data_IF_441620707853
#
_entry.id   IF_441620707853
#
_cell.length_a   1.000
_cell.length_b   1.000
_cell.length_c   1.000
_cell.angle_alpha   90.00
_cell.angle_beta   90.00
_cell.angle_gamma   90.00
#
_symmetry.space_group_name_H-M   'P 1'
#
loop_
_entity.id
_entity.type
_entity.pdbx_description
1 polymer ?
#
# COMPACT_ATOMS: atom_id res chain seq x y z
N UNK A 1 4.72 5.12 -49.20
CA UNK A 1 4.84 6.17 -48.56
C UNK A 1 4.30 5.64 -46.82
N UNK A 2 5.11 5.90 -46.09
CA UNK A 2 4.76 5.59 -44.44
C UNK A 2 4.10 6.77 -44.25
N UNK A 3 3.07 6.58 -43.12
CA UNK A 3 2.49 7.25 -42.47
C UNK A 3 3.47 8.02 -41.49
N UNK A 4 2.36 10.04 -41.46
CA UNK A 4 3.61 10.37 -40.39
C UNK A 4 2.87 10.00 -38.97
N UNK A 5 3.50 9.56 -38.69
CA UNK A 5 3.39 9.42 -36.84
C UNK A 5 3.33 10.97 -36.49
N UNK A 6 2.58 11.97 -36.51
CA UNK A 6 2.45 13.07 -35.29
C UNK A 6 2.80 12.58 -34.55
N UNK A 7 3.76 12.64 -33.68
CA UNK A 7 4.36 12.88 -32.31
C UNK A 7 3.59 14.18 -32.14
N UNK A 8 2.72 13.74 -30.76
CA UNK A 8 2.08 15.03 -30.12
C UNK A 8 2.81 15.53 -29.28
N UNK A 9 3.02 16.48 -29.58
CA UNK A 9 4.11 17.60 -28.59
C UNK A 9 2.84 17.65 -27.24
N UNK A 10 3.67 16.78 -26.40
CA UNK A 10 3.49 16.50 -25.15
C UNK A 10 2.77 18.01 -24.29
N UNK A 11 3.89 18.54 -24.29
CA UNK A 11 3.88 20.54 -23.37
C UNK A 11 3.45 21.31 -23.68
N UNK A 12 2.45 20.95 -24.60
CA UNK A 12 1.16 22.43 -24.95
C UNK A 12 -0.06 22.02 -25.07
N UNK A 13 -0.73 21.03 -23.95
CA UNK A 13 -2.68 21.30 -23.70
C UNK A 13 -2.67 20.45 -22.87
N UNK A 14 -3.09 21.54 -21.78
CA UNK A 14 -3.92 21.31 -20.34
C UNK A 14 -4.63 19.97 -21.00
N UNK A 15 -4.33 18.59 -20.01
CA UNK A 15 -5.42 17.61 -20.56
C UNK A 15 -6.36 17.36 -19.10
N UNK A 16 -7.58 17.54 -19.66
CA UNK A 16 -8.73 17.35 -18.73
C UNK A 16 -9.63 16.20 -18.43
N UNK A 17 -9.29 15.36 -17.59
CA UNK A 17 -10.45 13.91 -17.93
C UNK A 17 -11.78 14.31 -16.43
N UNK A 18 -12.25 13.56 -16.88
CA UNK A 18 -13.42 13.44 -16.16
C UNK A 18 -14.77 14.56 -17.17
N UNK A 19 -15.71 14.49 -16.22
CA UNK A 19 -17.15 15.11 -16.37
C UNK A 19 -17.85 15.70 -15.02
N UNK A 20 -18.81 16.79 -15.47
CA UNK A 20 -19.56 17.57 -14.67
C UNK A 20 -19.06 18.46 -13.77
N UNK A 21 -18.91 17.96 -12.29
CA UNK A 21 -18.10 18.73 -11.36
C UNK A 21 -16.60 18.00 -11.20
N UNK A 22 -16.48 16.26 -11.56
CA UNK A 22 -15.31 15.72 -11.21
C UNK A 22 -14.63 16.09 -12.42
N UNK A 23 -13.79 17.17 -12.50
CA UNK A 23 -13.15 17.56 -13.88
C UNK A 23 -11.66 17.70 -12.62
N UNK A 24 -10.10 16.87 -13.37
CA UNK A 24 -8.82 16.82 -12.84
C UNK A 24 -7.88 16.89 -13.98
N UNK A 25 -7.37 18.36 -13.77
CA UNK A 25 -6.40 18.84 -14.88
C UNK A 25 -5.01 17.33 -14.46
N UNK A 26 -4.43 16.59 -15.55
CA UNK A 26 -3.56 16.10 -15.53
C UNK A 26 -1.96 16.54 -15.92
N UNK A 27 -1.48 16.48 -14.98
CA UNK A 27 0.42 16.66 -14.98
C UNK A 27 0.93 15.26 -15.04
N UNK A 28 1.73 15.55 -16.50
CA UNK A 28 2.57 14.32 -16.53
C UNK A 28 4.06 14.77 -15.80
N UNK A 29 4.66 13.72 -15.54
CA UNK A 29 5.76 13.11 -14.73
C UNK A 29 5.90 14.51 -13.71
N UNK A 30 5.28 14.73 -12.97
CA UNK A 30 4.92 15.90 -11.56
C UNK A 30 5.81 15.00 -10.97
N UNK A 31 6.03 14.16 -10.50
CA UNK A 31 6.67 13.39 -9.23
C UNK A 31 8.10 13.32 -9.80
N UNK A 32 9.29 14.20 -9.51
CA UNK A 32 10.63 14.52 -10.33
C UNK A 32 11.97 13.60 -9.26
N UNK A 33 11.94 12.58 -9.97
CA UNK A 33 12.72 11.52 -9.12
C UNK A 33 14.13 11.60 -9.71
N UNK A 34 14.94 11.52 -8.70
CA UNK A 34 16.63 11.34 -9.24
C UNK A 34 16.83 10.19 -9.83
N UNK A 35 18.13 10.76 -10.69
CA UNK A 35 18.21 9.04 -11.65
C UNK A 35 19.07 8.38 -10.97
N UNK A 36 19.33 8.46 -9.66
CA UNK A 36 20.21 7.43 -8.85
C UNK A 36 18.59 6.16 -8.46
N UNK A 37 17.37 6.38 -8.77
CA UNK A 37 16.71 6.02 -8.25
C UNK A 37 15.98 5.43 -9.75
N UNK A 38 15.27 4.53 -9.69
CA UNK A 38 13.81 3.69 -10.56
C UNK A 38 13.30 3.58 -10.02
N UNK A 39 11.67 3.88 -10.82
CA UNK A 39 10.34 2.88 -10.69
C UNK A 39 10.64 1.56 -11.07
N UNK A 40 9.82 0.75 -9.97
CA UNK A 40 9.31 -0.21 -10.38
C UNK A 40 7.16 -0.26 -10.40
N UNK A 41 6.56 -1.21 -10.74
CA UNK A 41 5.48 -1.09 -10.14
C UNK A 41 4.76 -0.56 -9.13
N UNK A 42 3.98 0.74 -8.95
CA UNK A 42 3.56 1.38 -7.77
C UNK A 42 2.54 0.86 -7.52
N UNK A 43 1.93 0.69 -6.42
CA UNK A 43 1.18 0.23 -5.82
C UNK A 43 0.41 1.45 -5.40
N UNK A 44 0.68 2.30 -4.31
CA UNK A 44 -0.34 3.13 -3.27
C UNK A 44 0.48 4.45 -3.31
N UNK A 45 -0.37 5.17 -2.69
CA UNK A 45 0.13 6.88 -2.22
C UNK A 45 -0.30 7.28 -1.09
N UNK A 46 0.35 7.53 -0.24
CA UNK A 46 -0.47 8.15 0.89
C UNK A 46 -0.01 9.75 1.25
N UNK A 47 -0.73 10.57 1.97
CA UNK A 47 -0.46 11.90 2.21
C UNK A 47 -0.54 12.40 3.60
N UNK A 48 0.46 12.93 4.28
CA UNK A 48 0.72 13.76 5.21
C UNK A 48 -0.38 15.22 5.38
N UNK A 49 -0.50 15.23 6.80
CA UNK A 49 -0.72 16.44 7.52
C UNK A 49 -0.23 17.87 6.31
N UNK A 50 1.43 17.93 6.16
CA UNK A 50 1.79 18.56 5.81
C UNK A 50 1.73 18.89 4.57
N UNK A 51 1.19 17.63 3.34
CA UNK A 51 0.85 18.03 2.03
C UNK A 51 1.96 16.81 1.38
N UNK A 52 2.87 16.17 2.37
CA UNK A 52 4.28 15.38 1.75
C UNK A 52 3.23 14.46 0.79
N UNK A 53 3.39 13.92 -0.65
CA UNK A 53 3.11 12.57 -1.10
C UNK A 53 4.06 11.40 -0.95
N UNK A 54 3.47 10.02 -0.40
CA UNK A 54 4.48 9.23 -0.05
C UNK A 54 3.88 7.65 -1.29
N UNK A 55 4.85 7.78 -1.93
CA UNK A 55 4.87 6.89 -3.04
C UNK A 55 5.61 5.56 -2.77
N UNK A 56 4.32 4.61 -2.70
CA UNK A 56 5.38 2.64 -2.45
C UNK A 56 5.02 2.22 -4.22
N UNK A 57 6.23 1.47 -4.34
CA UNK A 57 6.48 0.97 -5.31
C UNK A 57 7.10 -0.71 -5.24
N UNK A 58 6.58 -1.80 -5.68
CA UNK A 58 7.42 -3.09 -6.01
C UNK A 58 8.87 -3.40 -4.92
N UNK A 59 9.31 -2.26 -5.76
CA UNK A 59 10.79 -2.22 -5.58
C UNK A 59 11.77 -3.17 -6.47
N UNK A 60 12.82 -3.32 -5.94
CA UNK A 60 13.92 -4.21 -7.55
C UNK A 60 14.48 -4.79 -6.36
N UNK A 61 14.08 -6.52 -6.79
CA UNK A 61 14.15 -7.51 -5.80
C UNK A 61 16.05 -8.03 -5.62
N UNK A 62 16.79 -7.53 -6.96
CA UNK A 62 18.12 -7.42 -7.28
C UNK A 62 18.48 -6.16 -6.90
N UNK A 63 18.52 -5.22 -6.35
CA UNK A 63 19.11 -4.37 -6.07
C UNK A 63 18.68 -4.10 -4.03
N UNK A 64 19.10 -4.35 -3.04
CA UNK A 64 18.92 -4.80 -1.85
C UNK A 64 18.80 -3.89 -0.90
N UNK A 65 19.75 -2.03 -1.78
CA UNK A 65 19.80 -1.19 -1.06
C UNK A 65 18.59 -0.01 -1.69
N UNK A 66 17.80 -0.32 -2.97
CA UNK A 66 17.22 0.35 -3.48
C UNK A 66 15.87 0.43 -2.50
N UNK A 67 15.55 1.77 -2.28
CA UNK A 67 13.97 2.05 -1.05
C UNK A 67 12.83 1.85 -2.28
N UNK A 68 11.89 1.36 -1.32
CA UNK A 68 10.69 1.32 -1.90
C UNK A 68 9.73 2.44 -1.28
N UNK A 69 9.75 3.31 -1.29
CA UNK A 69 9.13 4.38 -0.58
C UNK A 69 9.85 6.01 -0.98
N UNK A 70 9.30 6.31 -1.84
CA UNK A 70 9.88 7.90 -2.31
C UNK A 70 8.79 9.08 -1.97
N UNK A 71 9.05 9.81 -1.23
CA UNK A 71 8.87 10.99 -0.87
C UNK A 71 8.96 12.36 -1.62
N UNK A 72 7.54 13.30 -1.94
CA UNK A 72 7.89 14.21 -2.54
C UNK A 72 7.28 15.50 -2.18
N UNK A 73 7.24 16.83 -2.27
CA UNK A 73 6.49 17.75 -1.82
C UNK A 73 5.31 18.16 -3.06
N UNK A 74 4.24 19.42 -2.30
CA UNK A 74 3.23 19.68 -3.21
C UNK A 74 3.21 19.98 -4.60
N UNK A 75 5.14 20.23 -5.19
CA UNK A 75 5.35 20.48 -6.23
C UNK A 75 5.87 19.02 -7.46
N UNK A 76 6.13 17.86 -6.87
CA UNK A 76 6.32 16.80 -7.01
C UNK A 76 8.14 16.96 -7.08
N UNK A 77 8.64 17.93 -6.31
CA UNK A 77 10.04 17.73 -6.11
C UNK A 77 10.27 16.48 -4.62
N UNK A 78 11.53 15.85 -5.11
CA UNK A 78 12.23 14.53 -4.28
C UNK A 78 12.35 15.13 -3.22
N UNK A 79 11.75 14.97 -1.96
CA UNK A 79 12.69 15.51 -0.42
C UNK A 79 13.21 13.85 -0.11
N UNK A 80 12.88 12.66 0.18
CA UNK A 80 13.83 11.41 0.46
C UNK A 80 13.17 10.23 0.20
N UNK A 81 13.95 8.86 0.03
CA UNK A 81 13.72 7.85 -0.08
C UNK A 81 13.99 6.79 1.59
N UNK A 82 13.56 5.71 1.66
CA UNK A 82 13.53 4.71 2.45
C UNK A 82 12.31 3.78 2.31
N UNK A 83 12.91 2.52 3.04
CA UNK A 83 11.93 1.05 2.89
C UNK A 83 12.46 0.24 2.48
N UNK A 84 13.94 0.33 2.54
CA UNK A 84 14.49 -0.82 1.54
C UNK A 84 14.33 -2.55 2.15
N UNK A 85 13.74 -2.68 3.60
CA UNK A 85 13.06 -3.88 3.92
C UNK A 85 12.17 -4.06 3.09
N UNK A 86 11.35 -3.47 2.43
CA UNK A 86 10.10 -3.37 1.25
C UNK A 86 10.63 -3.86 -0.03
N UNK A 87 11.81 -4.44 -0.35
CA UNK A 87 12.10 -4.22 -1.56
C UNK A 87 11.51 -5.03 -2.03
N UNK A 88 10.88 -5.77 -3.10
CA UNK A 88 10.59 -6.19 -4.45
C UNK A 88 9.35 -7.05 -3.34
N UNK A 89 8.67 -5.94 -2.93
CA UNK A 89 7.44 -6.56 -2.25
C UNK A 89 6.28 -5.76 -1.76
N UNK A 90 6.72 -3.84 -1.74
CA UNK A 90 6.15 -2.92 -1.50
C UNK A 90 4.71 -2.85 -1.91
N UNK A 91 3.67 -2.67 -0.94
CA UNK A 91 2.38 -2.32 -1.71
C UNK A 91 1.42 -1.41 -1.12
N UNK A 92 0.97 -1.84 -0.15
CA UNK A 92 -0.10 -0.98 0.63
C UNK A 92 0.88 0.10 1.50
N UNK A 93 0.18 1.40 1.35
CA UNK A 93 0.79 2.37 2.40
C UNK A 93 -0.53 3.31 2.62
N UNK A 94 -0.20 3.73 4.24
CA UNK A 94 -1.69 4.70 4.33
C UNK A 94 -1.00 5.34 5.53
N UNK A 95 -1.17 6.86 5.68
CA UNK A 95 -1.11 7.43 6.58
C UNK A 95 -1.92 7.73 8.02
N UNK A 96 -1.74 7.38 8.91
CA UNK A 96 -2.40 7.35 10.24
C UNK A 96 -2.43 8.51 11.12
N UNK A 97 -3.13 9.10 11.86
CA UNK A 97 -3.27 9.95 12.74
C UNK A 97 -3.53 9.04 14.07
N UNK A 98 -2.27 9.35 15.14
CA UNK A 98 -2.46 8.86 16.33
C UNK A 98 -1.96 9.93 17.70
N UNK A 99 -3.10 10.70 17.71
CA UNK A 99 -2.77 11.05 18.95
C UNK A 99 -2.79 12.82 18.08
N UNK A 100 -1.78 13.54 18.35
CA UNK A 100 -0.94 14.27 17.94
C UNK A 100 0.40 13.82 16.72
N UNK A 101 0.79 12.53 16.55
CA UNK A 101 1.73 12.22 15.97
C UNK A 101 0.98 11.12 14.32
N UNK A 102 1.63 11.57 13.53
CA UNK A 102 1.42 10.84 12.41
C UNK A 102 2.50 9.56 12.11
N UNK A 103 2.04 8.66 11.77
CA UNK A 103 2.70 7.53 11.48
C UNK A 103 2.62 6.69 9.93
N UNK A 104 2.87 6.35 8.99
CA UNK A 104 2.63 5.26 8.26
C UNK A 104 2.66 3.78 8.36
N UNK A 105 1.51 3.25 7.62
CA UNK A 105 0.80 1.70 7.70
C UNK A 105 1.75 1.63 6.15
N UNK A 106 2.63 0.24 6.30
CA UNK A 106 2.85 -0.22 5.12
C UNK A 106 2.86 -1.70 5.08
N UNK A 107 2.25 -2.12 3.88
CA UNK A 107 2.36 -3.78 4.12
C UNK A 107 3.34 -4.31 2.83
N UNK A 108 3.61 -5.22 2.39
CA UNK A 108 4.29 -6.18 1.43
C UNK A 108 3.69 -7.12 1.26
N UNK A 109 4.05 -7.82 -0.08
CA UNK A 109 3.77 -9.04 -0.42
C UNK A 109 4.80 -9.51 -0.96
N UNK A 110 4.46 -10.67 -2.09
CA UNK A 110 5.71 -11.42 -2.74
C UNK A 110 6.34 -12.10 -1.47
N UNK A 111 7.87 -12.05 -1.26
CA UNK A 111 9.13 -12.31 -0.71
C UNK A 111 9.12 -11.67 0.60
N UNK A 112 8.41 -10.59 0.66
CA UNK A 112 8.90 -9.72 1.92
C UNK A 112 7.99 -10.07 3.21
N UNK A 113 6.36 -10.55 2.66
CA UNK A 113 5.54 -10.79 3.79
C UNK A 113 5.49 -10.32 5.15
N UNK A 114 5.45 -8.84 5.00
CA UNK A 114 5.46 -8.31 5.94
C UNK A 114 4.86 -6.87 6.02
N UNK A 115 3.66 -6.28 7.42
CA UNK A 115 3.46 -5.26 7.49
C UNK A 115 4.38 -4.16 8.72
N UNK A 116 3.91 -2.53 8.79
CA UNK A 116 4.93 -2.17 9.69
C UNK A 116 4.11 -1.21 9.70
N UNK A 117 4.47 -0.13 11.00
CA UNK A 117 4.03 1.22 11.60
C UNK A 117 5.82 1.35 11.44
N UNK A 118 5.96 2.54 10.57
CA UNK A 118 6.70 3.56 10.56
C UNK A 118 6.64 5.09 10.92
N UNK A 119 7.62 5.71 11.12
CA UNK A 119 7.48 6.93 11.41
C UNK A 119 7.57 7.72 9.87
N UNK A 120 7.22 8.87 10.14
CA UNK A 120 7.20 9.67 8.45
C UNK A 120 8.55 9.90 8.19
N UNK A 121 9.50 9.40 8.83
CA UNK A 121 11.19 9.56 8.02
C UNK A 121 11.14 8.28 8.22
N UNK A 122 10.46 7.11 7.98
CA UNK A 122 10.94 5.61 7.56
C UNK A 122 11.67 5.00 8.58
N UNK A 123 11.72 5.11 9.92
CA UNK A 123 12.09 4.76 11.10
C UNK A 123 10.63 3.52 11.34
N UNK A 124 10.88 2.36 11.99
CA UNK A 124 10.51 0.97 12.02
C UNK A 124 9.77 0.95 13.35
N UNK A 125 8.66 1.10 14.07
CA UNK A 125 8.33 1.21 15.29
C UNK A 125 7.41 0.10 15.52
N UNK A 126 7.39 -0.51 14.61
CA UNK A 126 7.45 -2.43 15.15
C UNK A 126 6.83 -2.87 12.98
N UNK A 127 7.56 -3.80 13.16
CA UNK A 127 7.28 -5.11 11.86
C UNK A 127 6.83 -6.19 12.17
N UNK A 128 5.69 -6.60 11.83
CA UNK A 128 5.08 -7.78 11.66
C UNK A 128 4.70 -8.67 10.40
N UNK A 129 4.70 -10.05 10.73
CA UNK A 129 4.62 -11.02 9.55
C UNK A 129 3.15 -12.06 10.02
N UNK A 130 2.95 -12.99 9.16
CA UNK A 130 1.87 -13.80 8.71
C UNK A 130 1.27 -14.30 10.20
N UNK A 131 0.20 -13.52 10.72
CA UNK A 131 -0.40 -13.76 11.99
C UNK A 131 -0.82 -15.28 12.22
N UNK A 132 0.22 -16.12 12.16
CA UNK A 132 0.05 -17.72 12.67
C UNK A 132 -0.99 -17.97 13.61
N UNK A 133 -1.50 -17.68 14.63
CA UNK A 133 -2.43 -17.95 15.78
C UNK A 133 -3.93 -17.48 14.83
N UNK A 134 -3.84 -17.09 14.09
CA UNK A 134 -5.64 -17.30 13.01
C UNK A 134 -5.66 -18.38 12.51
N UNK A 135 -4.49 -19.47 12.87
CA UNK A 135 -5.06 -20.73 11.61
C UNK A 135 -4.87 -21.03 10.24
N UNK A 136 -4.24 -19.84 9.48
CA UNK A 136 -5.19 -19.98 8.14
C UNK A 136 -3.67 -20.36 7.61
N UNK A 137 -2.52 -19.85 7.94
CA UNK A 137 -1.30 -19.89 7.09
C UNK A 137 -0.39 -21.50 7.57
N UNK A 138 0.52 -21.81 6.35
CA UNK A 138 1.72 -22.70 6.46
C UNK A 138 2.13 -22.68 7.21
N UNK A 139 2.77 -23.58 8.08
CA UNK A 139 3.58 -23.64 9.15
C UNK A 139 4.80 -22.71 8.29
N UNK A 140 5.58 -22.26 9.34
CA UNK A 140 6.50 -20.82 8.82
C UNK A 140 6.37 -20.05 8.30
N UNK A 141 5.20 -19.63 7.69
CA UNK A 141 5.00 -18.64 7.16
C UNK A 141 5.63 -17.39 7.33
N UNK A 142 5.47 -17.34 8.50
CA UNK A 142 5.80 -16.19 9.07
C UNK A 142 7.35 -15.56 9.18
N UNK A 143 8.34 -16.63 8.67
CA UNK A 143 9.49 -16.80 9.23
C UNK A 143 9.98 -17.18 7.79
N UNK A 144 9.27 -17.61 6.79
CA UNK A 144 9.78 -17.88 5.13
C UNK A 144 9.64 -17.06 4.18
N UNK A 145 10.90 -16.38 3.87
CA UNK A 145 10.41 -15.55 2.69
C UNK A 145 10.91 -15.82 1.20
N UNK A 146 10.24 -16.56 1.08
CA UNK A 146 10.12 -16.84 -0.36
C UNK A 146 8.60 -16.64 -0.60
N UNK A 147 8.22 -16.14 -1.91
CA UNK A 147 7.47 -15.80 -2.87
C UNK A 147 6.84 -17.29 -3.45
N UNK A 148 5.18 -17.45 -2.47
CA UNK A 148 4.93 -18.50 -2.76
C UNK A 148 3.07 -17.91 -2.95
N UNK A 149 2.55 -18.42 -4.00
CA UNK A 149 1.03 -18.24 -4.08
C UNK A 149 0.44 -19.19 -3.40
N UNK A 150 -0.92 -19.12 -2.69
CA UNK A 150 -1.95 -19.73 -1.97
C UNK A 150 -3.01 -19.47 -1.09
N UNK A 151 -3.91 -19.84 -0.35
CA UNK A 151 -4.78 -19.35 0.26
C UNK A 151 -3.83 -20.09 1.76
N UNK A 152 -2.84 -20.44 1.95
CA UNK A 152 -2.32 -20.67 2.92
C UNK A 152 -0.94 -19.63 3.21
N UNK A 153 -0.74 -18.82 2.29
CA UNK A 153 0.35 -17.97 1.98
C UNK A 153 -0.04 -16.51 2.46
N UNK A 154 0.94 -15.67 3.08
CA UNK A 154 0.12 -14.21 3.89
C UNK A 154 1.13 -13.60 3.02
N UNK A 155 0.02 -12.48 2.32
CA UNK A 155 0.52 -11.50 0.58
C UNK A 155 -0.58 -10.09 1.09
N UNK A 156 -0.17 -9.51 1.56
CA UNK A 156 -1.16 -7.91 1.83
C UNK A 156 -0.97 -7.46 1.21
N UNK A 157 -2.32 -6.31 1.25
CA UNK A 157 -2.46 -5.55 0.27
C UNK A 157 -3.10 -4.45 0.89
N UNK A 158 -3.60 -4.25 1.50
CA UNK A 158 -3.94 -2.96 1.85
C UNK A 158 -4.47 -2.47 3.18
N UNK A 159 -4.94 -1.13 3.88
CA UNK A 159 -5.69 -0.92 5.56
C UNK A 159 -6.24 -0.67 5.45
N UNK A 160 -7.53 -0.54 6.40
CA UNK A 160 -8.26 0.20 6.80
C UNK A 160 -8.14 0.43 7.86
N UNK A 161 -8.73 1.53 8.86
CA UNK A 161 -8.33 2.02 10.05
C UNK A 161 -9.66 1.99 10.87
N UNK A 162 -9.65 1.78 12.15
CA UNK A 162 -11.18 1.41 13.08
C UNK A 162 -10.76 2.40 14.17
N UNK A 163 -12.29 2.56 14.32
CA UNK A 163 -12.21 4.27 15.59
C UNK A 163 -11.59 3.46 16.71
N UNK A 164 -11.40 2.48 17.23
CA UNK A 164 -10.89 1.86 18.42
C UNK A 164 -9.91 2.02 18.86
N UNK A 165 -9.25 2.38 17.31
CA UNK A 165 -7.70 2.83 16.87
C UNK A 165 -6.71 1.61 16.38
N UNK A 166 -7.75 0.13 16.40
CA UNK A 166 -7.28 -0.94 15.77
C UNK A 166 -6.99 -0.61 14.48
N UNK A 167 -7.00 -1.76 13.51
CA UNK A 167 -7.42 -1.67 12.15
C UNK A 167 -7.61 -2.91 11.02
N UNK A 168 -7.99 -2.89 10.05
CA UNK A 168 -7.98 -4.04 9.20
C UNK A 168 -6.84 -4.19 8.04
N UNK A 169 -6.53 -5.26 8.31
CA UNK A 169 -5.65 -5.33 6.64
C UNK A 169 -6.02 -6.79 5.97
N UNK A 170 -6.16 -6.27 4.35
CA UNK A 170 -6.61 -6.99 3.87
C UNK A 170 -5.13 -8.52 3.40
N UNK A 171 -5.46 -9.60 3.48
CA UNK A 171 -4.33 -10.24 2.70
C UNK A 171 -5.35 -10.88 1.60
N UNK A 172 -5.02 -10.03 0.25
CA UNK A 172 -5.75 -10.12 -1.15
C UNK A 172 -5.32 -10.85 -1.87
N UNK A 173 -3.82 -11.04 -1.91
CA UNK A 173 -3.22 -12.07 -3.02
C UNK A 173 -2.92 -13.68 -1.79
N UNK A 174 -2.86 -13.19 -1.14
CA UNK A 174 -2.86 -14.75 0.14
C UNK A 174 -3.82 -15.20 0.10
N UNK A 175 -4.34 -15.22 1.47
CA UNK A 175 -5.51 -16.29 1.93
C UNK A 175 -6.96 -15.77 1.94
N UNK A 176 -7.02 -14.49 1.25
CA UNK A 176 -8.19 -13.79 1.06
C UNK A 176 -9.29 -13.38 2.44
N UNK A 177 -8.66 -13.70 3.32
CA UNK A 177 -9.19 -13.14 4.76
C UNK A 177 -8.95 -11.96 4.98
N UNK A 178 -9.66 -10.99 5.64
CA UNK A 178 -9.39 -10.07 6.09
C UNK A 178 -9.22 -10.32 7.41
N UNK A 179 -8.16 -9.73 8.07
CA UNK A 179 -7.03 -9.79 9.48
C UNK A 179 -7.40 -8.36 10.51
N UNK A 180 -8.14 -8.79 11.60
CA UNK A 180 -8.30 -7.52 12.49
C UNK A 180 -7.34 -7.51 13.20
N UNK A 181 -6.48 -6.34 13.97
CA UNK A 181 -5.61 -5.81 14.66
C UNK A 181 -6.44 -5.04 15.51
N UNK A 182 -5.57 -4.87 16.69
CA UNK A 182 -5.43 -3.67 17.88
C UNK A 182 -4.53 -2.35 17.43
N UNK A 183 -4.85 -1.54 17.90
CA UNK A 183 -3.56 -0.57 17.75
C UNK A 183 -2.03 -0.92 18.34
N UNK A 184 -1.91 -1.97 19.16
CA UNK A 184 -0.59 -2.19 18.71
C UNK A 184 0.00 -3.29 17.73
N UNK A 185 -1.05 -4.01 16.89
CA UNK A 185 -0.90 -4.29 15.92
C UNK A 185 -0.82 -5.71 16.24
N UNK A 186 -1.42 -6.61 17.84
CA UNK A 186 -1.35 -8.07 17.98
C UNK A 186 -2.91 -8.18 16.67
N UNK A 187 -2.79 -9.27 16.71
CA UNK A 187 -4.11 -10.29 15.67
C UNK A 187 -5.22 -10.51 16.75
N UNK A 188 -6.38 -9.91 16.21
CA UNK A 188 -7.79 -10.36 16.98
C UNK A 188 -8.46 -11.21 16.20
N UNK A 189 -8.52 -11.08 14.92
CA UNK A 189 -9.44 -11.75 14.35
C UNK A 189 -9.49 -12.01 12.76
N UNK A 190 -10.10 -12.42 12.18
CA UNK A 190 -10.40 -12.94 10.93
C UNK A 190 -11.83 -12.67 10.31
N UNK A 191 -12.11 -12.20 9.30
CA UNK A 191 -13.58 -12.62 8.75
C UNK A 191 -12.95 -12.68 6.95
N UNK A 192 -14.44 -13.57 6.73
CA UNK A 192 -14.06 -13.74 4.59
C UNK A 192 -13.74 -15.00 4.73
N UNK A 193 -11.99 -14.60 3.60
CA UNK A 193 -11.88 -15.94 3.18
C UNK A 193 -12.36 -16.10 1.69
N UNK A 194 -11.37 -17.35 0.92
CA UNK A 194 -12.03 -17.24 -0.29
C UNK A 194 -13.28 -18.12 -0.68
N UNK A 195 -14.22 -18.16 -1.31
CA UNK A 195 -15.48 -18.78 -2.12
C UNK A 195 -16.16 -17.54 -2.24
N UNK A 196 -17.99 -18.32 -2.26
CA UNK A 196 -18.40 -16.99 -3.75
C UNK A 196 -19.65 -16.91 -2.85
N UNK A 197 -19.78 -17.24 -1.22
CA UNK A 197 -20.69 -17.23 -0.75
C UNK A 197 -21.10 -15.26 0.07
N UNK A 198 -22.23 -15.26 0.30
CA UNK A 198 -21.78 -13.77 1.11
C UNK A 198 -21.08 -13.87 2.46
N UNK A 199 -20.35 -12.79 1.93
CA UNK A 199 -19.07 -12.50 3.26
C UNK A 199 -17.98 -13.38 2.60
N UNK A 200 -18.23 -13.87 1.61
CA UNK A 200 -16.30 -14.30 1.14
C UNK A 200 -16.12 -13.71 0.00
N UNK A 201 -14.61 -13.80 -0.10
CA UNK A 201 -13.85 -13.29 -1.26
C UNK A 201 -13.11 -14.19 -2.46
N UNK A 202 -13.38 -13.08 -3.78
CA UNK A 202 -12.04 -13.35 -4.34
C UNK A 202 -10.97 -12.04 -4.55
N UNK A 203 -9.97 -11.96 -4.34
CA UNK A 203 -8.72 -11.57 -4.36
C UNK A 203 -9.28 -9.90 -3.71
N UNK A 204 -10.03 -9.88 -2.02
CA UNK A 204 -10.19 -8.58 -1.69
C UNK A 204 -8.38 -7.61 -1.77
N UNK A 205 -8.46 -6.49 -2.96
CA UNK A 205 -7.57 -5.88 -2.99
C UNK A 205 -7.39 -4.49 -2.37
N UNK A 206 -8.44 -4.02 -2.15
CA UNK A 206 -8.86 -2.54 -1.42
C UNK A 206 -9.56 -2.88 -0.23
N UNK A 207 -9.65 -2.06 0.75
CA UNK A 207 -10.35 -1.90 1.25
C UNK A 207 -10.50 -0.06 2.33
N UNK A 208 -11.55 -0.70 2.65
CA UNK A 208 -12.06 1.22 3.37
C UNK A 208 -13.34 1.20 4.01
N UNK A 209 -12.84 1.91 5.10
CA UNK A 209 -14.78 2.54 6.59
C UNK A 209 -15.35 3.11 5.77
N UNK A 210 -16.43 3.13 5.78
CA UNK A 210 -17.56 3.90 4.93
C UNK A 210 -17.80 4.72 6.16
N UNK A 211 -17.46 6.30 6.91
CA UNK A 211 -17.51 7.01 7.61
C UNK A 211 -18.32 7.98 6.86
N UNK A 212 -19.82 7.82 6.12
CA UNK A 212 -20.87 8.84 6.24
C UNK A 212 -21.53 8.96 7.28
N UNK A 213 -22.13 9.98 7.36
CA UNK A 213 -23.04 10.26 8.86
C UNK A 213 -24.33 9.15 8.44
N UNK A 214 -24.37 8.65 9.33
CA UNK A 214 -25.55 7.45 9.26
C UNK A 214 -25.14 5.91 9.74
N UNK A 215 -23.87 5.35 8.92
CA UNK A 215 -23.21 4.55 8.76
C UNK A 215 -22.68 4.50 10.45
N UNK A 216 -22.39 2.94 10.67
CA UNK A 216 -22.24 1.87 11.51
C UNK A 216 -21.08 1.58 11.23
N UNK A 217 -19.97 1.56 12.18
CA UNK A 217 -18.46 0.12 11.63
C UNK A 217 -19.38 -1.02 11.77
N UNK A 218 -19.45 -1.55 10.70
CA UNK A 218 -19.48 -3.14 10.69
C UNK A 218 -18.35 -4.05 9.90
#
# INVERSE_FOLDING_TARGET
>A
SMPNLLLANKESKQLIIGQGEHKFEVHHNWAQLPSKYTWQTTHNVAVDAEGLLYVIHEGHANLKDHPSIFVFDQKGKFIRAFGKQFQGGGHGIEVRTEGKEQFLYVCAYQQVKAFAKLTLKGETVWEKYAPMDSGVYKKDEDKVRVKRWGRDAFMPTNFAFLNDGGFLLADGYGSWYIHRYDKEGNWVSKFGGPGKGNGKFNLPHGIWIDRRPGRTER
#
